data_IF_650166139634
#
_entry.id   IF_650166139634
#
_cell.length_a   1.000
_cell.length_b   1.000
_cell.length_c   1.000
_cell.angle_alpha   90.00
_cell.angle_beta   90.00
_cell.angle_gamma   90.00
#
_symmetry.space_group_name_H-M   'P 1'
#
loop_
_entity.id
_entity.type
_entity.pdbx_description
1 polymer ?
#
# COMPACT_ATOMS: atom_id res chain seq x y z
N UNK A 1 -9.93 1.77 -26.46
CA UNK A 1 -8.65 1.17 -26.55
C UNK A 1 -8.25 0.34 -25.52
N UNK A 2 -7.57 -0.60 -25.87
CA UNK A 2 -7.54 -2.28 -24.83
C UNK A 2 -5.93 -2.27 -24.63
N UNK A 3 -5.11 -1.96 -23.75
CA UNK A 3 -3.77 -2.53 -23.85
C UNK A 3 -3.64 -3.85 -22.80
N UNK A 4 -3.28 -4.49 -23.52
CA UNK A 4 -2.42 -6.07 -23.31
C UNK A 4 -1.05 -5.39 -22.92
N UNK A 5 -0.30 -5.81 -21.87
CA UNK A 5 0.94 -6.32 -21.36
C UNK A 5 1.02 -7.67 -21.70
N UNK A 6 1.94 -8.18 -22.62
CA UNK A 6 2.55 -9.72 -22.28
C UNK A 6 4.37 -9.60 -22.09
N UNK A 7 4.52 -10.15 -20.89
CA UNK A 7 5.98 -10.36 -21.13
C UNK A 7 6.55 -11.67 -21.32
N UNK A 8 7.34 -11.49 -22.67
CA UNK A 8 8.10 -12.61 -22.51
C UNK A 8 9.56 -13.12 -22.17
N UNK A 9 9.58 -14.18 -21.12
CA UNK A 9 10.94 -14.14 -20.59
C UNK A 9 11.53 -14.65 -21.63
N UNK A 10 12.98 -14.80 -21.92
CA UNK A 10 13.94 -15.45 -22.80
C UNK A 10 14.55 -16.59 -21.69
N UNK A 11 14.46 -17.79 -22.46
CA UNK A 11 15.36 -18.30 -21.66
C UNK A 11 16.42 -18.80 -22.56
N UNK A 12 17.73 -18.97 -21.63
CA UNK A 12 18.52 -19.85 -22.31
C UNK A 12 19.08 -20.85 -22.32
N UNK A 13 19.28 -21.23 -23.51
CA UNK A 13 19.69 -23.23 -23.56
C UNK A 13 20.53 -23.93 -23.53
N UNK A 14 20.71 -23.89 -22.18
CA UNK A 14 21.86 -25.09 -22.12
C UNK A 14 21.66 -26.44 -21.90
N UNK A 15 22.34 -27.57 -22.41
CA UNK A 15 22.19 -28.70 -22.86
C UNK A 15 23.53 -29.74 -22.02
N UNK A 16 22.89 -30.67 -21.47
CA UNK A 16 24.08 -31.94 -20.75
C UNK A 16 22.70 -32.56 -19.70
N UNK A 17 22.71 -33.77 -20.48
CA UNK A 17 22.96 -35.25 -20.55
C UNK A 17 22.92 -35.73 -19.11
N UNK A 18 22.46 -36.75 -19.24
CA UNK A 18 21.36 -37.77 -17.97
C UNK A 18 22.20 -38.71 -17.09
N UNK A 19 22.12 -38.44 -15.93
CA UNK A 19 22.43 -39.33 -14.92
C UNK A 19 21.28 -39.85 -14.33
N UNK A 20 21.11 -41.24 -13.99
CA UNK A 20 19.84 -41.76 -13.52
C UNK A 20 19.94 -41.75 -11.45
N UNK A 21 19.74 -41.03 -10.70
CA UNK A 21 19.91 -41.54 -9.51
C UNK A 21 18.15 -41.19 -9.32
N UNK A 22 17.70 -42.02 -8.21
CA UNK A 22 16.28 -41.42 -7.73
C UNK A 22 16.21 -40.46 -6.44
N UNK A 23 16.64 -39.27 -6.81
CA UNK A 23 16.91 -38.54 -5.77
C UNK A 23 15.19 -38.13 -5.32
N UNK A 24 15.29 -39.05 -3.79
CA UNK A 24 14.39 -38.37 -2.89
C UNK A 24 14.13 -37.02 -2.53
N UNK A 25 13.36 -36.45 -3.07
CA UNK A 25 13.13 -35.22 -2.90
C UNK A 25 12.28 -35.41 -1.17
N UNK A 26 12.87 -34.65 -0.18
CA UNK A 26 12.49 -34.60 0.84
C UNK A 26 11.68 -32.89 0.61
N UNK A 27 10.62 -32.90 0.14
CA UNK A 27 10.14 -31.51 0.29
C UNK A 27 9.69 -30.78 1.60
N UNK A 28 10.73 -30.62 2.10
CA UNK A 28 9.90 -29.82 3.66
C UNK A 28 9.20 -28.38 2.59
N UNK A 29 8.06 -28.54 2.92
CA UNK A 29 7.59 -27.04 2.34
C UNK A 29 8.45 -26.17 2.46
N UNK A 30 9.03 -25.14 2.02
CA UNK A 30 9.69 -24.14 2.29
C UNK A 30 7.97 -22.75 2.38
N UNK A 31 8.71 -22.04 3.63
CA UNK A 31 7.78 -21.17 3.94
C UNK A 31 7.10 -20.40 2.92
N UNK A 32 5.91 -19.85 2.62
CA UNK A 32 5.25 -19.05 1.65
C UNK A 32 6.18 -18.02 1.54
N UNK A 33 6.31 -17.66 0.68
CA UNK A 33 7.33 -15.72 0.02
C UNK A 33 6.48 -15.02 1.00
N UNK A 34 6.70 -13.83 1.29
CA UNK A 34 6.52 -12.93 2.50
C UNK A 34 5.08 -12.17 1.72
N UNK A 35 4.24 -11.97 2.23
CA UNK A 35 3.50 -11.09 1.06
C UNK A 35 4.02 -9.66 0.98
N UNK A 36 3.70 -9.32 -0.38
CA UNK A 36 4.29 -7.91 -0.67
C UNK A 36 3.43 -6.95 0.30
N UNK A 37 3.99 -6.11 0.75
CA UNK A 37 3.19 -4.83 1.65
C UNK A 37 2.75 -3.92 0.95
N UNK A 38 1.78 -3.27 0.51
CA UNK A 38 1.48 -1.84 -0.03
C UNK A 38 0.97 -0.72 0.66
N UNK A 39 0.56 0.55 0.89
CA UNK A 39 -0.36 1.38 1.23
C UNK A 39 -1.01 1.97 -0.29
N UNK A 40 -2.43 2.14 0.13
CA UNK A 40 -2.71 3.09 -1.14
C UNK A 40 -3.44 4.36 -0.29
N UNK A 41 -2.91 5.69 -0.90
CA UNK A 41 -3.22 6.74 -0.59
C UNK A 41 -4.45 7.53 -1.83
N UNK A 42 -6.03 7.78 -1.30
CA UNK A 42 -6.37 8.20 -2.03
C UNK A 42 -6.71 9.86 -1.84
N UNK A 43 -6.85 10.32 -2.81
CA UNK A 43 -7.95 12.18 -2.31
C UNK A 43 -8.89 11.46 -2.28
N UNK A 44 -9.02 12.78 -1.61
CA UNK A 44 -11.14 12.82 -1.09
C UNK A 44 -12.06 13.29 -2.62
N UNK A 45 -11.90 14.67 -2.72
CA UNK A 45 -12.11 15.77 -3.47
C UNK A 45 -11.88 14.97 -4.93
N UNK A 46 -12.82 15.05 -5.78
CA UNK A 46 -12.47 15.04 -7.25
C UNK A 46 -11.93 13.03 -7.15
N UNK A 47 -11.81 12.26 -6.56
CA UNK A 47 -11.51 11.09 -6.21
C UNK A 47 -12.48 9.88 -5.73
N UNK A 48 -12.56 10.31 -4.86
CA UNK A 48 -13.90 9.57 -3.92
C UNK A 48 -15.30 10.19 -3.95
N UNK A 49 -15.43 11.90 -3.43
CA UNK A 49 -16.61 12.80 -3.43
C UNK A 49 -16.45 13.78 -4.73
N UNK A 50 -17.06 14.13 -5.35
CA UNK A 50 -17.47 15.44 -5.99
C UNK A 50 -18.55 16.18 -5.81
N UNK A 51 -18.04 17.71 -4.83
CA UNK A 51 -19.11 18.65 -4.54
C UNK A 51 -19.83 17.53 -3.21
N UNK A 52 -20.46 17.24 -3.25
CA UNK A 52 -21.46 16.70 -2.09
C UNK A 52 -21.90 15.31 -2.55
N UNK A 53 -21.63 14.56 -3.51
CA UNK A 53 -22.00 13.59 -4.66
C UNK A 53 -20.99 12.18 -4.32
N UNK A 54 -20.92 11.39 -3.88
CA UNK A 54 -20.03 10.07 -4.37
C UNK A 54 -19.72 9.88 -5.61
N UNK A 55 -18.53 9.95 -6.06
CA UNK A 55 -18.03 9.61 -7.53
C UNK A 55 -18.25 8.19 -8.25
N UNK A 56 -18.87 8.12 -9.19
CA UNK A 56 -18.49 6.65 -9.61
C UNK A 56 -18.65 5.41 -8.90
N UNK A 57 -17.97 4.42 -9.11
CA UNK A 57 -17.83 3.18 -7.66
C UNK A 57 -17.45 3.25 -6.91
N UNK A 58 -16.93 4.77 -6.23
CA UNK A 58 -16.19 4.81 -4.99
C UNK A 58 -16.81 4.26 -3.74
N UNK A 59 -18.29 4.39 -3.58
CA UNK A 59 -18.31 3.74 -2.40
C UNK A 59 -18.43 2.47 -2.37
N UNK A 60 -18.15 1.12 -3.41
CA UNK A 60 -18.13 0.25 -3.74
C UNK A 60 -16.84 -0.26 -3.72
N UNK A 61 -16.10 0.79 -4.34
CA UNK A 61 -14.36 0.38 -3.67
C UNK A 61 -13.85 0.90 -2.57
N UNK A 62 -14.73 1.88 -1.53
CA UNK A 62 -14.38 2.03 -0.24
C UNK A 62 -14.44 0.91 0.64
N UNK A 63 -16.27 0.77 -0.02
CA UNK A 63 -16.18 -0.27 1.53
C UNK A 63 -15.90 -1.66 0.92
N UNK A 64 -15.21 -2.17 -0.45
CA UNK A 64 -14.40 -3.49 -0.49
C UNK A 64 -13.05 -3.54 0.21
N UNK A 65 -12.55 -2.30 0.29
CA UNK A 65 -11.46 -1.74 1.02
C UNK A 65 -11.08 -1.98 2.52
N UNK A 66 -12.79 -1.22 3.27
CA UNK A 66 -13.18 -1.79 4.79
C UNK A 66 -13.86 -2.55 5.09
N UNK A 67 -14.31 -3.56 3.95
CA UNK A 67 -14.72 -4.96 4.13
C UNK A 67 -14.05 -5.96 5.31
N UNK A 68 -14.40 -6.78 6.13
CA UNK A 68 -13.64 -7.58 6.97
C UNK A 68 -12.97 -8.66 5.99
N UNK A 69 -12.52 -8.80 4.89
CA UNK A 69 -11.80 -9.26 4.27
C UNK A 69 -10.53 -8.58 3.47
N UNK A 70 -10.98 -7.24 3.10
CA UNK A 70 -10.10 -6.47 2.68
C UNK A 70 -9.41 -5.43 3.91
N UNK A 71 -10.03 -4.86 4.60
CA UNK A 71 -9.54 -4.15 4.79
C UNK A 71 -8.99 -4.59 6.49
N UNK A 72 -7.75 -4.11 7.31
CA UNK A 72 -7.52 -4.37 8.32
C UNK A 72 -7.47 -3.88 9.49
N UNK A 73 -7.12 -4.05 10.81
CA UNK A 73 -7.87 -3.08 12.17
C UNK A 73 -7.58 -1.26 11.26
N UNK A 74 -7.93 -0.30 11.49
CA UNK A 74 -7.61 1.08 11.48
C UNK A 74 -6.98 1.68 11.90
N UNK A 75 -6.11 2.21 11.61
CA UNK A 75 -4.79 2.90 12.65
C UNK A 75 -5.60 3.69 13.57
N UNK A 76 -6.59 4.55 13.61
CA UNK A 76 -7.51 5.07 14.92
C UNK A 76 -7.53 4.26 15.93
N UNK A 77 -7.99 2.82 15.41
CA UNK A 77 -8.38 1.99 16.75
C UNK A 77 -7.34 1.08 17.15
N UNK A 78 -6.29 1.13 16.11
CA UNK A 78 -4.53 0.69 16.68
C UNK A 78 -4.27 1.61 18.13
N UNK A 79 -4.05 3.28 17.31
CA UNK A 79 -3.74 4.21 18.44
C UNK A 79 -4.72 3.88 19.60
N UNK A 80 -6.30 3.63 19.39
CA UNK A 80 -7.03 3.75 20.59
C UNK A 80 -6.48 3.10 21.53
N UNK A 81 -6.39 1.66 21.37
CA UNK A 81 -5.95 0.50 21.75
C UNK A 81 -4.45 0.19 22.49
N UNK A 82 -3.52 0.90 21.60
CA UNK A 82 -2.44 0.98 22.15
C UNK A 82 -1.96 2.29 23.05
N UNK A 83 -2.84 3.52 23.25
CA UNK A 83 -3.29 4.46 23.62
C UNK A 83 -3.75 3.51 25.19
N UNK A 84 -4.47 2.79 25.58
CA UNK A 84 -5.04 2.47 26.53
C UNK A 84 -4.00 1.61 27.15
N UNK A 85 -3.50 0.46 26.19
CA UNK A 85 -2.63 -0.55 27.12
C UNK A 85 -0.93 0.76 27.10
N UNK A 86 -0.36 1.32 27.01
CA UNK A 86 0.82 2.19 27.74
C UNK A 86 0.25 3.17 28.53
N UNK A 87 -1.29 3.56 28.57
CA UNK A 87 -1.08 5.05 29.63
C UNK A 87 -0.77 6.27 29.04
N UNK A 88 -0.45 6.35 27.48
CA UNK A 88 -0.29 7.49 26.93
C UNK A 88 -1.30 7.39 25.88
N UNK A 89 -1.16 8.98 25.40
CA UNK A 89 -1.75 9.27 23.97
C UNK A 89 -1.23 8.96 23.05
N UNK A 90 -2.07 8.35 22.06
CA UNK A 90 -1.11 8.11 20.53
C UNK A 90 -2.19 8.55 19.33
N UNK A 91 -1.67 8.67 18.77
CA UNK A 91 -1.92 9.88 18.02
C UNK A 91 -2.32 8.55 16.53
N UNK A 92 -3.37 8.28 15.63
CA UNK A 92 -3.35 7.51 14.22
C UNK A 92 -2.44 8.36 13.60
N UNK A 93 -1.62 9.35 13.49
CA UNK A 93 -0.65 10.14 12.60
C UNK A 93 0.26 9.19 13.24
N UNK A 94 0.93 9.27 14.35
CA UNK A 94 1.72 8.08 15.07
C UNK A 94 2.06 6.52 14.70
N UNK A 95 0.78 5.88 14.72
CA UNK A 95 0.90 4.94 13.79
C UNK A 95 1.11 4.63 12.74
N UNK A 96 0.24 5.45 11.64
CA UNK A 96 0.78 5.74 10.26
C UNK A 96 2.75 5.72 10.04
N UNK A 97 3.10 6.94 11.06
CA UNK A 97 4.78 6.99 10.96
C UNK A 97 5.15 6.10 11.31
N UNK A 98 4.78 4.87 12.31
CA UNK A 98 5.74 3.85 12.70
C UNK A 98 5.22 2.90 11.36
N UNK A 99 4.30 2.70 10.91
CA UNK A 99 3.87 1.14 9.59
C UNK A 99 5.08 2.04 8.54
N UNK A 100 4.95 3.43 7.87
CA UNK A 100 6.08 3.62 6.74
C UNK A 100 7.36 3.45 7.33
N UNK A 101 7.79 3.43 8.42
CA UNK A 101 9.24 3.84 8.76
C UNK A 101 9.70 1.89 9.08
N UNK A 102 8.90 0.62 9.56
CA UNK A 102 9.12 -0.63 9.71
C UNK A 102 8.51 -1.40 8.31
N UNK A 103 8.51 -1.41 7.36
CA UNK A 103 7.36 -1.96 6.90
C UNK A 103 6.41 -2.33 6.53
N UNK A 104 5.56 -1.73 7.66
CA UNK A 104 4.05 -2.16 8.28
C UNK A 104 3.91 -3.20 9.58
N UNK A 105 5.46 -3.27 9.59
CA UNK A 105 5.30 -3.87 11.25
C UNK A 105 5.89 -3.19 12.47
N UNK A 106 4.68 -2.66 13.01
CA UNK A 106 4.63 -2.10 14.59
C UNK A 106 5.94 -2.37 15.37
N UNK A 107 6.70 -1.96 16.16
CA UNK A 107 7.56 -2.52 17.00
C UNK A 107 8.62 -3.13 16.15
N UNK A 108 9.33 -2.93 15.09
CA UNK A 108 10.68 -3.18 14.31
C UNK A 108 11.61 -1.70 14.08
N UNK A 109 12.93 -1.89 14.20
CA UNK A 109 13.58 -0.69 14.51
C UNK A 109 13.26 0.44 13.17
N UNK A 110 13.56 -0.35 11.61
CA UNK A 110 13.55 0.00 10.66
C UNK A 110 13.38 -1.35 9.94
N UNK A 111 12.45 -0.94 8.66
CA UNK A 111 11.71 -2.15 7.80
C UNK A 111 12.06 -1.22 6.01
N UNK A 112 11.91 -2.01 5.18
CA UNK A 112 11.81 -1.58 3.59
C UNK A 112 10.34 -0.43 4.33
N UNK A 113 10.51 0.84 3.28
CA UNK A 113 9.10 1.40 3.69
C UNK A 113 7.69 0.55 1.98
N UNK A 114 6.82 0.21 2.80
CA UNK A 114 6.01 -0.43 2.21
C UNK A 114 5.53 0.12 0.52
N UNK A 115 5.89 -0.18 -0.26
CA UNK A 115 5.23 0.79 -1.13
C UNK A 115 3.98 1.02 -1.70
N UNK A 116 4.15 2.71 -1.65
CA UNK A 116 2.82 3.49 -1.97
C UNK A 116 2.65 3.44 -3.48
N UNK A 117 0.98 3.47 -3.58
CA UNK A 117 0.78 3.88 -4.42
C UNK A 117 -0.47 4.97 -4.48
N UNK A 118 -0.20 5.59 -5.56
CA UNK A 118 -1.23 6.95 -5.36
C UNK A 118 -2.31 7.18 -6.56
N UNK A 119 -3.71 7.69 -6.31
CA UNK A 119 -4.84 7.61 -7.45
C UNK A 119 -3.89 8.66 -8.47
N UNK A 120 -3.06 9.52 -8.10
CA UNK A 120 -3.29 10.77 -9.36
C UNK A 120 -2.32 11.52 -9.05
N UNK A 121 -1.41 12.28 -9.86
CA UNK A 121 -0.09 12.53 -9.52
C UNK A 121 0.10 14.30 -9.79
N UNK A 122 -0.85 14.72 -9.62
CA UNK A 122 -1.57 16.54 -9.98
C UNK A 122 -0.62 17.41 -8.71
N UNK A 123 -0.02 18.36 -9.26
CA UNK A 123 0.31 19.38 -7.78
C UNK A 123 -0.48 20.09 -7.58
N UNK A 124 -1.21 20.31 -8.18
CA UNK A 124 -2.45 21.56 -8.08
C UNK A 124 -3.77 21.03 -8.35
N UNK A 125 -4.76 20.46 -7.91
CA UNK A 125 -6.22 20.33 -8.08
C UNK A 125 -7.21 22.08 -8.27
N UNK A 126 -7.68 22.21 -9.40
CA UNK A 126 -8.74 23.05 -9.47
C UNK A 126 -10.26 22.21 -10.25
N UNK A 127 -11.15 22.30 -8.60
CA UNK A 127 -11.94 21.48 -8.56
C UNK A 127 -12.94 22.71 -9.32
N UNK A 128 -14.37 22.44 -9.23
CA UNK A 128 -14.99 23.50 -8.90
C UNK A 128 -15.13 24.70 -7.60
N UNK A 129 -13.77 24.22 -6.64
CA UNK A 129 -13.57 25.60 -5.71
C UNK A 129 -13.05 26.52 -6.28
N UNK A 130 -13.35 27.52 -5.33
CA UNK A 130 -13.04 28.98 -5.63
C UNK A 130 -11.48 29.32 -5.81
N UNK A 131 -10.83 28.54 -4.78
CA UNK A 131 -9.15 28.64 -4.56
C UNK A 131 -8.20 26.84 -5.05
N UNK A 132 -7.05 27.19 -5.59
CA UNK A 132 -6.40 26.61 -5.43
C UNK A 132 -5.56 25.54 -4.52
N UNK A 133 -6.05 24.50 -4.37
CA UNK A 133 -5.46 23.26 -3.89
C UNK A 133 -4.00 22.34 -4.30
N UNK A 134 -3.57 22.28 -3.48
CA UNK A 134 -2.62 21.13 -3.72
C UNK A 134 -3.24 19.65 -3.47
N UNK A 135 -2.77 19.22 -4.71
CA UNK A 135 -3.33 18.07 -5.30
C UNK A 135 -2.84 16.93 -4.18
N UNK A 136 -3.02 15.44 -4.98
CA UNK A 136 -2.21 14.00 -4.27
C UNK A 136 -0.42 14.28 -4.35
N UNK A 137 -0.43 14.84 -5.96
CA UNK A 137 1.21 14.46 -6.44
C UNK A 137 2.19 15.35 -5.06
N UNK A 138 1.02 16.84 -4.48
CA UNK A 138 1.85 17.66 -3.48
C UNK A 138 2.10 16.73 -1.90
N UNK A 139 1.31 15.49 -1.90
CA UNK A 139 0.99 14.92 -0.63
C UNK A 139 2.56 13.90 -1.15
N UNK A 140 2.32 13.32 -2.21
CA UNK A 140 3.39 12.21 -2.37
C UNK A 140 4.60 13.03 -2.31
N UNK A 141 5.08 13.95 -3.06
CA UNK A 141 6.51 14.44 -2.67
C UNK A 141 6.51 15.06 -1.20
N UNK A 142 5.53 15.64 -0.47
CA UNK A 142 6.25 15.54 1.21
C UNK A 142 6.22 14.61 1.72
N UNK A 143 5.74 13.27 1.62
CA UNK A 143 5.44 11.88 2.00
C UNK A 143 7.25 11.41 1.37
N UNK A 144 7.35 11.59 0.42
CA UNK A 144 8.71 11.00 -0.17
C UNK A 144 9.73 11.90 0.70
N UNK A 145 9.87 12.99 0.74
CA UNK A 145 10.75 13.75 1.38
C UNK A 145 10.91 13.54 2.84
N UNK A 146 9.94 13.08 3.36
CA UNK A 146 9.91 12.95 4.83
C UNK A 146 10.24 11.42 5.07
N UNK A 147 10.62 10.73 4.15
CA UNK A 147 10.63 8.83 4.52
C UNK A 147 11.78 8.41 3.23
N UNK A 148 11.78 8.83 2.54
CA UNK A 148 12.56 8.59 1.33
C UNK A 148 14.21 9.18 1.86
N UNK A 149 15.15 9.84 2.80
CA UNK A 149 15.90 10.08 2.98
C UNK A 149 17.22 9.12 2.79
#
# INVERSE_FOLDING_TARGET
MSFRFSVSAVRSRVRGQSDLFPRTYSHSPSPPPPRPRFGIAFDVDGVTIGGHAPIGGSPQAIQRLYAKDGGGVPESKRASNLSKLLGVNISPLQVLCDILRTGGLPGKEKGEQPALYFAADDLEYQAAFPAERLGMGAFRIALESIFNT
#
